data_IF_358834636173
#
_entry.id   IF_358834636173
#
_cell.length_a   1.000
_cell.length_b   1.000
_cell.length_c   1.000
_cell.angle_alpha   90.00
_cell.angle_beta   90.00
_cell.angle_gamma   90.00
#
_symmetry.space_group_name_H-M   'P 1'
#
loop_
_entity.id
_entity.type
_entity.pdbx_description
1 polymer ?
#
# COMPACT_ATOMS: atom_id res chain seq x y z
N UNK A 1 -21.56 15.45 27.20
CA UNK A 1 -20.98 15.54 25.79
C UNK A 1 -20.02 14.66 25.84
N UNK A 2 -20.01 13.10 26.18
CA UNK A 2 -18.56 12.36 25.77
C UNK A 2 -18.27 12.57 24.42
N UNK A 3 -17.18 12.47 24.28
CA UNK A 3 -16.03 12.25 23.18
C UNK A 3 -15.75 11.49 22.99
N UNK A 4 -16.38 10.40 22.56
CA UNK A 4 -16.10 9.28 21.72
C UNK A 4 -14.44 9.24 21.25
N UNK A 5 -13.74 8.48 21.49
CA UNK A 5 -12.40 8.55 20.90
C UNK A 5 -12.49 7.45 18.97
N UNK A 6 -12.54 8.72 18.55
CA UNK A 6 -12.79 8.38 17.02
C UNK A 6 -11.87 7.06 16.13
N UNK A 7 -10.63 7.11 17.13
CA UNK A 7 -9.65 6.19 16.56
C UNK A 7 -10.13 4.53 17.39
N UNK A 8 -10.70 4.11 17.54
CA UNK A 8 -11.47 2.75 18.38
C UNK A 8 -11.80 2.01 17.00
N UNK A 9 -13.04 2.96 16.58
CA UNK A 9 -14.18 2.12 15.53
C UNK A 9 -13.54 2.61 14.21
N UNK A 10 -12.09 2.84 13.74
CA UNK A 10 -12.09 3.07 12.26
C UNK A 10 -10.98 1.84 12.38
N UNK A 11 -9.70 1.43 13.73
CA UNK A 11 -9.06 0.48 13.66
C UNK A 11 -9.96 -1.08 13.69
N UNK A 12 -10.78 -1.58 14.03
CA UNK A 12 -11.86 -2.60 14.04
C UNK A 12 -12.00 -2.58 12.96
N UNK A 13 -12.88 -1.77 11.76
CA UNK A 13 -13.02 -2.14 10.80
C UNK A 13 -12.25 -2.68 9.84
N UNK A 14 -10.45 -1.80 9.41
CA UNK A 14 -9.64 -2.34 8.63
C UNK A 14 -9.15 -3.90 8.64
N UNK A 15 -8.90 -4.32 10.19
CA UNK A 15 -8.24 -5.91 10.21
C UNK A 15 -8.91 -6.84 9.95
N UNK A 16 -10.25 -6.89 9.82
CA UNK A 16 -11.46 -7.65 8.86
C UNK A 16 -10.70 -7.75 7.38
N UNK A 17 -10.26 -7.01 6.70
CA UNK A 17 -10.06 -6.68 4.95
C UNK A 17 -8.52 -6.89 4.77
N UNK A 18 -8.20 -7.22 5.68
CA UNK A 18 -6.82 -7.79 5.19
C UNK A 18 -6.79 -9.24 4.74
N UNK A 19 -7.84 -9.88 5.21
CA UNK A 19 -8.39 -11.07 4.55
C UNK A 19 -8.48 -11.23 2.72
N UNK A 20 -8.79 -9.93 2.24
CA UNK A 20 -9.48 -10.08 1.10
C UNK A 20 -8.09 -9.79 -0.16
N UNK A 21 -7.02 -9.04 -0.03
CA UNK A 21 -5.75 -8.99 0.04
C UNK A 21 -5.06 -10.58 -0.59
N UNK A 22 -5.54 -11.18 0.02
CA UNK A 22 -5.19 -12.44 -0.06
C UNK A 22 -5.60 -13.90 -0.38
N UNK A 23 -7.03 -13.48 -0.81
CA UNK A 23 -7.51 -14.37 -1.08
C UNK A 23 -7.96 -15.22 -2.40
N UNK A 24 -7.22 -14.65 -3.90
CA UNK A 24 -7.16 -15.14 -4.92
C UNK A 24 -5.63 -15.93 -5.51
N UNK A 25 -5.70 -16.80 -4.94
CA UNK A 25 -4.53 -18.04 -5.03
C UNK A 25 -4.77 -19.02 -6.04
N UNK A 26 -4.56 -18.99 -7.19
CA UNK A 26 -4.55 -20.28 -8.05
C UNK A 26 -2.98 -20.56 -8.67
N UNK A 27 -2.47 -21.64 -8.38
CA UNK A 27 -1.58 -22.50 -9.05
C UNK A 27 -0.43 -22.09 -9.26
N UNK A 28 0.44 -21.80 -8.92
CA UNK A 28 2.00 -21.66 -8.52
C UNK A 28 2.67 -21.44 -7.21
N UNK A 29 2.70 -22.67 -6.42
CA UNK A 29 3.25 -22.18 -5.01
C UNK A 29 4.38 -21.59 -5.15
N UNK A 30 4.73 -21.48 -4.04
CA UNK A 30 6.06 -20.37 -3.70
C UNK A 30 7.12 -21.66 -3.52
N UNK A 31 8.49 -21.29 -3.82
CA UNK A 31 9.34 -22.01 -3.58
C UNK A 31 9.29 -22.70 -2.41
N UNK A 32 10.11 -23.69 -2.08
CA UNK A 32 10.13 -24.35 -0.54
C UNK A 32 11.11 -23.59 1.17
N UNK A 33 11.67 -23.34 0.04
CA UNK A 33 12.69 -21.81 0.85
C UNK A 33 11.87 -20.58 1.10
N UNK A 34 10.43 -20.97 0.49
CA UNK A 34 10.06 -19.39 0.74
C UNK A 34 9.02 -19.60 2.12
N UNK A 35 9.18 -18.78 3.45
CA UNK A 35 8.15 -18.97 4.17
C UNK A 35 7.02 -18.37 3.78
N UNK A 36 5.78 -19.61 3.02
CA UNK A 36 4.90 -18.62 2.30
C UNK A 36 4.62 -17.69 1.43
N UNK A 37 5.45 -16.55 1.90
CA UNK A 37 5.11 -15.01 0.65
C UNK A 37 6.44 -15.27 0.04
N UNK A 38 6.14 -15.16 -1.50
CA UNK A 38 6.35 -15.15 -2.76
C UNK A 38 5.88 -14.09 -3.61
N UNK A 39 6.46 -13.74 -4.43
CA UNK A 39 5.70 -13.49 -6.02
C UNK A 39 5.65 -14.17 -7.14
N UNK A 40 6.51 -15.40 -6.86
CA UNK A 40 6.65 -16.36 -8.10
C UNK A 40 7.06 -17.82 -7.31
N UNK A 41 7.52 -18.45 -8.10
CA UNK A 41 7.82 -19.93 -8.21
C UNK A 41 9.38 -19.81 -7.77
N UNK A 42 10.05 -19.11 -8.10
CA UNK A 42 11.78 -19.37 -7.91
C UNK A 42 12.21 -18.81 -6.25
N UNK A 43 13.25 -19.62 -6.30
CA UNK A 43 13.95 -18.76 -4.62
C UNK A 43 14.33 -17.47 -4.41
N UNK A 44 14.75 -17.00 -5.57
CA UNK A 44 14.84 -15.45 -5.59
C UNK A 44 13.49 -14.57 -5.42
N UNK A 45 12.39 -15.22 -5.53
CA UNK A 45 11.55 -14.75 -5.74
C UNK A 45 10.64 -14.35 -4.19
N UNK A 46 11.60 -14.87 -3.30
CA UNK A 46 11.10 -15.11 -1.70
C UNK A 46 10.89 -13.44 -1.01
N UNK A 47 9.56 -13.24 -0.67
CA UNK A 47 9.74 -11.77 -0.16
C UNK A 47 10.09 -11.38 1.30
N UNK A 48 10.28 -12.68 2.11
CA UNK A 48 10.30 -12.55 3.52
C UNK A 48 11.99 -12.59 3.88
N UNK A 49 12.50 -12.05 4.34
CA UNK A 49 13.73 -11.56 4.50
C UNK A 49 14.80 -13.32 5.31
N UNK A 50 15.72 -13.65 5.42
CA UNK A 50 16.69 -14.83 6.05
C UNK A 50 15.90 -14.17 7.49
N UNK A 51 16.45 -13.51 8.01
CA UNK A 51 16.01 -13.22 9.61
C UNK A 51 14.84 -12.54 9.62
N UNK A 52 13.80 -12.53 11.06
CA UNK A 52 12.52 -12.39 11.04
C UNK A 52 12.43 -10.84 11.87
N UNK A 53 13.57 -10.47 11.78
CA UNK A 53 13.35 -8.67 11.94
C UNK A 53 13.59 -7.80 10.95
N UNK A 54 14.55 -8.37 9.28
CA UNK A 54 14.80 -7.91 8.75
C UNK A 54 13.59 -7.10 7.77
N UNK A 55 13.31 -6.52 7.08
CA UNK A 55 12.78 -5.50 6.10
C UNK A 55 13.25 -6.00 5.22
N UNK A 56 12.11 -5.95 3.96
CA UNK A 56 12.87 -6.25 2.71
C UNK A 56 12.92 -4.38 2.18
N UNK A 57 13.32 -4.02 1.38
CA UNK A 57 13.76 -2.98 0.58
C UNK A 57 12.68 -3.46 -0.91
N UNK A 58 11.24 -2.86 -0.87
CA UNK A 58 10.81 -3.10 -2.10
C UNK A 58 11.64 -2.55 -3.11
N UNK A 59 12.31 -1.66 -3.30
CA UNK A 59 13.18 -0.90 -4.15
C UNK A 59 14.48 -1.23 -5.10
N UNK A 60 15.07 -1.61 -3.87
CA UNK A 60 16.50 -2.17 -4.08
C UNK A 60 16.54 -3.66 -3.86
N UNK A 61 15.34 -3.90 -3.70
CA UNK A 61 15.02 -5.71 -3.40
C UNK A 61 16.05 -6.56 -2.34
N UNK A 62 16.62 -5.86 -1.28
CA UNK A 62 17.66 -6.07 -0.70
C UNK A 62 16.86 -6.06 0.71
N UNK A 63 17.42 -7.44 1.84
CA UNK A 63 16.98 -7.26 3.27
C UNK A 63 18.03 -6.30 3.96
N UNK A 64 17.28 -5.05 4.71
CA UNK A 64 18.00 -4.16 5.64
C UNK A 64 17.08 -4.40 6.89
N UNK A 65 18.44 -3.85 7.80
CA UNK A 65 17.60 -4.28 9.38
C UNK A 65 16.75 -3.26 9.62
N UNK A 66 16.82 -1.86 9.41
CA UNK A 66 16.20 -0.93 9.59
C UNK A 66 15.73 0.12 8.12
N UNK A 67 14.69 0.42 8.15
CA UNK A 67 13.81 0.96 6.67
C UNK A 67 14.32 2.45 6.81
N UNK A 68 15.21 3.57 5.46
CA UNK A 68 15.87 4.47 5.28
C UNK A 68 14.07 5.49 5.40
N UNK A 69 14.63 6.06 7.08
CA UNK A 69 13.60 6.98 7.35
C UNK A 69 13.89 8.42 6.79
N UNK A 70 14.71 8.98 5.87
CA UNK A 70 14.50 9.78 5.01
C UNK A 70 13.34 9.39 3.83
N UNK A 71 13.41 8.40 3.28
CA UNK A 71 12.35 7.79 1.88
C UNK A 71 12.01 6.86 2.45
N UNK A 72 11.34 5.93 2.74
CA UNK A 72 10.46 5.19 3.59
C UNK A 72 10.18 4.69 4.84
N UNK A 73 9.32 3.70 4.91
CA UNK A 73 8.25 3.42 6.53
C UNK A 73 8.31 2.07 6.39
N UNK A 74 8.80 1.59 8.21
CA UNK A 74 8.37 0.16 8.36
C UNK A 74 6.92 0.07 7.75
N UNK A 75 6.63 -1.61 7.37
CA UNK A 75 5.16 -2.42 7.11
C UNK A 75 5.50 -3.46 7.77
N UNK A 76 4.50 -4.20 8.04
CA UNK A 76 4.07 -5.57 9.10
C UNK A 76 2.78 -5.94 8.54
N UNK A 77 3.03 -7.04 7.90
CA UNK A 77 1.76 -7.51 7.69
C UNK A 77 1.50 -9.27 8.71
N UNK A 78 0.80 -9.32 8.65
CA UNK A 78 0.17 -10.52 10.05
C UNK A 78 -0.62 -11.02 9.26
N UNK A 79 -0.20 -12.30 8.89
CA UNK A 79 -1.43 -13.16 8.52
C UNK A 79 -1.65 -14.43 9.24
N UNK A 80 -3.00 -14.22 9.89
CA UNK A 80 -3.52 -15.16 11.22
C UNK A 80 -3.58 -16.64 10.04
N UNK A 81 -4.11 -16.88 8.82
CA UNK A 81 -4.00 -17.59 7.91
C UNK A 81 -2.90 -18.47 7.77
N UNK A 82 -1.69 -17.75 8.02
CA UNK A 82 -0.08 -18.26 7.64
C UNK A 82 0.69 -18.27 8.97
N UNK A 83 0.47 -17.83 9.79
CA UNK A 83 0.44 -17.89 11.40
C UNK A 83 1.84 -17.20 11.29
N UNK A 84 2.15 -16.55 10.27
CA UNK A 84 3.48 -15.44 9.66
C UNK A 84 3.32 -14.13 9.29
N UNK A 85 4.51 -13.38 9.49
CA UNK A 85 4.56 -11.88 9.45
C UNK A 85 5.37 -11.97 7.83
N UNK A 86 5.21 -10.67 7.69
CA UNK A 86 6.07 -10.26 6.32
C UNK A 86 6.29 -8.36 6.14
N UNK A 87 7.52 -8.18 6.29
CA UNK A 87 8.20 -7.40 7.04
C UNK A 87 8.88 -6.58 5.64
N UNK A 88 8.50 -5.16 5.22
CA UNK A 88 9.27 -4.43 4.22
C UNK A 88 9.27 -3.05 4.37
N UNK A 89 10.11 -2.50 3.89
CA UNK A 89 10.20 -1.00 3.79
C UNK A 89 9.16 -0.24 2.19
N UNK A 90 8.26 0.76 2.76
CA UNK A 90 7.53 1.29 1.95
C UNK A 90 8.01 2.49 1.68
N UNK A 91 8.20 2.96 -0.06
CA UNK A 91 8.29 4.36 -0.23
C UNK A 91 7.06 5.10 -0.67
N UNK A 92 7.08 6.40 -0.75
CA UNK A 92 6.34 7.30 -1.01
C UNK A 92 5.70 7.42 -1.95
N UNK A 93 5.62 6.48 -3.04
CA UNK A 93 5.21 6.42 -4.49
C UNK A 93 4.39 5.14 -4.88
N UNK A 94 3.51 5.12 -4.46
CA UNK A 94 2.34 4.16 -4.75
C UNK A 94 2.11 3.90 -6.27
N UNK A 95 2.09 2.69 -7.04
CA UNK A 95 1.35 2.23 -8.02
C UNK A 95 0.06 1.24 -7.90
N UNK A 96 -0.97 1.84 -9.18
CA UNK A 96 -2.43 1.45 -9.06
C UNK A 96 -2.58 1.04 -10.36
N UNK A 97 -3.34 -0.11 -10.85
CA UNK A 97 -2.98 -0.75 -11.90
C UNK A 97 -4.27 -2.20 -11.58
N UNK A 98 -5.78 -2.08 -11.60
CA UNK A 98 -6.76 -2.79 -11.91
C UNK A 98 -6.40 -3.90 -12.99
N UNK A 99 -5.67 -3.79 -13.85
CA UNK A 99 -5.24 -4.53 -15.24
C UNK A 99 -4.40 -5.15 -15.00
N UNK A 100 -3.66 -5.24 -13.99
CA UNK A 100 -2.46 -5.98 -13.64
C UNK A 100 -2.51 -7.58 -13.53
N UNK A 101 -2.42 -8.19 -14.42
CA UNK A 101 -2.24 -9.58 -14.15
C UNK A 101 -1.11 -10.11 -14.01
N UNK A 102 0.07 -9.66 -13.12
CA UNK A 102 1.61 -9.82 -13.37
C UNK A 102 1.88 -10.59 -11.78
N UNK A 103 1.06 -10.21 -10.95
CA UNK A 103 1.08 -10.98 -9.73
C UNK A 103 0.36 -10.98 -9.15
N UNK A 104 -0.28 -12.00 -8.10
CA UNK A 104 -1.42 -11.81 -7.23
C UNK A 104 -1.15 -11.13 -6.17
N UNK A 105 0.10 -11.09 -5.56
CA UNK A 105 0.58 -9.91 -4.59
C UNK A 105 0.84 -9.12 -4.98
N UNK A 106 0.06 -8.20 -3.86
CA UNK A 106 -0.56 -6.07 -4.65
C UNK A 106 0.39 -5.51 -3.27
N UNK A 107 2.06 -4.99 -3.69
CA UNK A 107 2.66 -4.53 -3.08
C UNK A 107 2.93 -3.34 -3.22
N UNK A 108 2.00 -2.49 -4.10
CA UNK A 108 1.99 -0.82 -4.65
C UNK A 108 3.28 -0.50 -5.66
N UNK A 109 3.83 -1.28 -5.87
CA UNK A 109 5.28 -1.05 -6.94
C UNK A 109 5.08 -1.13 -8.13
N UNK A 110 5.75 -0.85 -8.84
CA UNK A 110 5.91 -0.56 -10.42
C UNK A 110 5.48 -1.97 -11.08
N UNK A 111 6.49 -2.67 -10.48
CA UNK A 111 6.33 -4.18 -11.12
C UNK A 111 4.74 -4.76 -10.04
N UNK A 112 4.77 -4.66 -9.16
CA UNK A 112 3.60 -5.19 -8.42
C UNK A 112 2.50 -4.05 -8.04
N UNK A 113 1.81 -3.41 -8.70
CA UNK A 113 0.62 -2.34 -8.51
C UNK A 113 -0.63 -2.87 -7.75
N UNK A 114 -1.00 -2.11 -6.88
CA UNK A 114 -2.48 -2.46 -6.44
C UNK A 114 -3.61 -2.53 -7.59
N UNK A 115 -4.61 -2.99 -6.83
CA UNK A 115 -5.58 -3.62 -8.45
C UNK A 115 -6.64 -2.41 -7.54
N UNK A 116 -6.74 -1.85 -6.57
CA UNK A 116 -7.64 -1.48 -6.15
C UNK A 116 -7.32 -0.37 -5.78
N UNK A 117 -7.61 1.78 -5.93
CA UNK A 117 -7.26 2.56 -5.57
C UNK A 117 -7.59 3.19 -3.87
N UNK A 118 -7.76 2.38 -2.98
CA UNK A 118 -7.97 2.35 -1.92
C UNK A 118 -7.04 1.87 -1.34
N UNK A 119 -6.46 0.84 -1.86
CA UNK A 119 -5.02 0.23 -1.23
C UNK A 119 -4.18 0.98 -0.45
N UNK A 120 -3.22 1.89 -1.20
CA UNK A 120 -2.64 2.83 -1.44
C UNK A 120 -2.62 3.64 0.23
N UNK A 121 -3.93 4.00 -0.10
CA UNK A 121 -4.60 4.78 1.35
C UNK A 121 -4.75 4.00 2.42
N UNK A 122 -4.99 2.78 2.42
CA UNK A 122 -5.53 2.00 3.36
C UNK A 122 -3.68 1.32 4.11
N UNK A 123 -2.89 1.21 3.27
CA UNK A 123 -1.33 1.06 3.59
C UNK A 123 -0.98 2.65 4.20
N UNK A 124 -1.15 3.54 3.74
CA UNK A 124 -0.37 4.86 4.30
C UNK A 124 -1.12 5.22 5.54
N UNK A 125 -2.34 4.79 5.70
CA UNK A 125 -3.32 4.64 7.23
C UNK A 125 -2.94 4.14 8.25
N UNK A 126 -2.91 2.58 7.62
CA UNK A 126 -2.78 1.72 8.73
C UNK A 126 -1.05 2.21 9.29
N UNK A 127 -0.01 2.40 8.39
CA UNK A 127 1.21 2.02 8.66
C UNK A 127 1.75 3.26 8.45
N UNK A 128 2.06 4.13 7.45
CA UNK A 128 2.16 5.77 6.67
C UNK A 128 2.11 6.60 7.82
N UNK A 129 1.14 7.04 8.10
CA UNK A 129 0.08 8.16 9.23
C UNK A 129 1.03 8.22 10.47
N UNK A 130 1.52 7.14 10.93
CA UNK A 130 1.93 6.85 12.62
C UNK A 130 3.74 6.91 12.28
N UNK A 131 4.15 6.62 11.48
CA UNK A 131 5.53 6.94 10.85
C UNK A 131 5.91 8.36 10.32
N UNK A 132 5.13 8.72 9.98
CA UNK A 132 5.18 10.09 9.07
C UNK A 132 4.76 11.11 10.65
N UNK A 133 3.87 10.79 11.45
CA UNK A 133 3.59 11.77 12.75
C UNK A 133 4.98 12.00 13.26
N UNK A 134 6.28 11.04 13.29
CA UNK A 134 6.96 11.26 13.70
C UNK A 134 8.35 11.94 13.33
N UNK A 135 8.23 12.33 12.15
CA UNK A 135 8.80 13.38 11.47
C UNK A 135 8.49 14.60 11.40
N UNK A 136 9.97 15.05 12.29
CA UNK A 136 9.29 16.60 12.93
C UNK A 136 9.76 17.56 11.88
N UNK A 137 10.11 17.46 10.86
CA UNK A 137 10.91 18.52 9.70
C UNK A 137 10.23 18.67 8.52
N UNK A 138 9.58 17.99 7.47
CA UNK A 138 8.75 17.75 6.89
C UNK A 138 7.78 16.56 6.30
N UNK A 139 6.66 16.86 6.02
CA UNK A 139 6.18 15.84 5.58
C UNK A 139 6.53 15.56 4.34
N UNK A 140 6.67 13.95 3.99
CA UNK A 140 7.06 13.54 2.27
C UNK A 140 5.84 13.68 1.67
N UNK A 141 5.99 14.19 0.27
CA UNK A 141 4.50 14.10 -0.77
C UNK A 141 4.31 12.42 -1.15
N UNK A 142 3.43 11.93 -0.79
CA UNK A 142 3.05 10.96 -1.28
C UNK A 142 2.24 10.99 -2.76
N UNK A 143 3.16 10.49 -3.37
CA UNK A 143 2.39 10.47 -4.55
C UNK A 143 1.55 8.80 -5.21
N UNK A 144 0.90 8.95 -5.61
CA UNK A 144 -0.46 7.74 -6.05
C UNK A 144 -0.20 7.83 -7.60
N UNK A 145 0.46 7.09 -8.29
CA UNK A 145 -0.08 7.14 -9.42
C UNK A 145 -0.55 5.73 -10.21
N UNK A 146 -1.78 6.38 -10.67
CA UNK A 146 -3.05 5.61 -11.61
C UNK A 146 -2.41 5.14 -12.91
N UNK A 147 -2.29 4.29 -13.72
CA UNK A 147 -2.23 3.42 -15.23
C UNK A 147 -3.11 4.27 -15.90
N UNK A 148 -2.63 4.74 -17.09
CA UNK A 148 -3.30 5.42 -17.96
C UNK A 148 -4.22 4.44 -18.53
N UNK A 149 -5.55 4.97 -18.76
CA UNK A 149 -6.42 4.54 -19.20
C UNK A 149 -7.29 3.11 -18.55
N UNK A 150 -7.11 2.80 -17.24
CA UNK A 150 -7.32 2.01 -16.30
C UNK A 150 -9.02 2.22 -15.93
N UNK A 151 -9.98 1.46 -15.75
CA UNK A 151 -11.02 2.16 -15.04
C UNK A 151 -11.31 1.95 -13.47
N UNK A 152 -10.39 2.83 -12.84
CA UNK A 152 -10.32 3.06 -11.35
C UNK A 152 -11.65 3.32 -10.61
N UNK A 153 -12.61 2.88 -9.65
CA UNK A 153 -13.63 3.18 -9.41
C UNK A 153 -13.72 3.00 -7.57
N UNK A 154 -13.54 4.71 -7.26
CA UNK A 154 -13.34 4.67 -5.81
C UNK A 154 -14.86 4.43 -4.99
N UNK A 155 -14.93 2.73 -4.30
CA UNK A 155 -15.29 2.63 -3.82
C UNK A 155 -16.11 3.19 -2.05
N UNK A 156 -16.53 4.34 -2.17
CA UNK A 156 -16.81 5.48 -1.11
C UNK A 156 -17.97 4.57 -0.15
N UNK A 157 -18.99 4.38 -0.63
CA UNK A 157 -20.29 3.77 -0.12
C UNK A 157 -19.96 3.18 1.08
N UNK A 158 -19.09 2.10 1.01
CA UNK A 158 -18.54 0.67 2.01
C UNK A 158 -17.29 1.04 2.61
N UNK A 159 -16.49 2.10 2.25
CA UNK A 159 -15.48 2.27 2.95
C UNK A 159 -14.80 3.92 2.41
N UNK A 160 -15.71 5.53 3.46
CA UNK A 160 -14.91 6.44 3.12
C UNK A 160 -13.39 6.56 3.80
N UNK A 161 -13.06 6.98 2.01
CA UNK A 161 -11.51 7.43 2.22
C UNK A 161 -11.23 8.66 3.46
N UNK A 162 -11.37 8.53 4.01
CA UNK A 162 -10.81 10.29 4.89
C UNK A 162 -9.14 10.23 5.22
N UNK A 163 -9.12 11.33 4.81
CA UNK A 163 -7.52 11.75 4.45
C UNK A 163 -7.35 13.18 5.05
N UNK A 164 -6.75 13.51 6.13
CA UNK A 164 -6.52 14.17 6.93
C UNK A 164 -5.14 15.26 6.92
N UNK A 165 -4.80 16.05 6.67
CA UNK A 165 -3.57 16.86 6.54
C UNK A 165 -2.27 15.98 6.18
N UNK A 166 -2.73 15.90 4.73
CA UNK A 166 -1.74 14.75 4.08
C UNK A 166 -1.67 15.12 2.92
N UNK A 167 -0.39 15.58 2.24
CA UNK A 167 0.39 15.82 0.77
C UNK A 167 0.24 14.88 -0.22
N UNK A 168 -0.64 13.84 -0.60
CA UNK A 168 -1.07 13.23 -1.29
C UNK A 168 -1.37 14.02 -2.84
N UNK A 169 -0.92 13.50 -3.87
CA UNK A 169 -0.50 13.53 -5.33
C UNK A 169 -1.01 12.28 -5.82
N UNK A 170 -2.54 12.67 -6.34
CA UNK A 170 -2.65 11.65 -7.54
C UNK A 170 -2.35 12.20 -9.07
N UNK A 171 -2.02 11.03 -9.53
CA UNK A 171 -1.43 10.86 -11.16
C UNK A 171 -1.67 10.25 -11.45
N UNK A 172 -2.25 10.49 -12.79
CA UNK A 172 -2.30 9.35 -14.26
C UNK A 172 -1.33 9.67 -14.74
N UNK A 173 -0.80 8.54 -15.24
CA UNK A 173 0.28 8.05 -16.25
C UNK A 173 0.22 6.70 -16.90
N UNK A 174 1.43 6.82 -18.18
CA UNK A 174 1.88 5.40 -18.02
C UNK A 174 2.77 4.85 -17.38
N UNK A 175 2.73 3.89 -16.60
CA UNK A 175 3.64 3.77 -15.13
C UNK A 175 5.12 3.49 -15.19
N UNK A 176 5.49 3.37 -16.97
CA UNK A 176 6.62 3.42 -17.50
C UNK A 176 6.85 4.92 -17.75
N UNK A 177 6.46 5.87 -18.13
CA UNK A 177 6.75 7.14 -18.66
C UNK A 177 5.64 8.22 -17.72
N UNK A 178 5.53 9.08 -17.00
CA UNK A 178 4.55 10.19 -16.54
C UNK A 178 4.38 10.99 -17.30
N UNK A 179 3.52 11.54 -17.92
CA UNK A 179 2.70 12.40 -18.94
C UNK A 179 1.96 13.44 -18.21
N UNK A 180 1.58 13.49 -17.43
CA UNK A 180 0.30 13.77 -16.45
C UNK A 180 0.24 14.15 -15.45
N UNK A 181 0.30 15.93 -14.98
CA UNK A 181 0.34 16.40 -14.01
C UNK A 181 -0.83 16.70 -13.48
N UNK A 182 -1.60 15.82 -12.36
CA UNK A 182 -3.16 16.57 -12.11
C UNK A 182 -2.50 16.94 -10.18
N UNK A 183 -2.51 17.76 -9.96
CA UNK A 183 -1.99 18.31 -8.54
C UNK A 183 -3.62 18.46 -7.49
N UNK A 184 -4.18 17.25 -7.57
CA UNK A 184 -5.36 17.35 -6.75
C UNK A 184 -4.61 17.97 -4.98
N UNK A 185 -4.52 19.04 -4.82
CA UNK A 185 -4.61 19.66 -3.39
C UNK A 185 -5.84 19.21 -2.44
N UNK A 186 -5.70 18.21 -1.81
CA UNK A 186 -6.75 18.21 -0.68
C UNK A 186 -6.83 18.98 0.42
N UNK A 187 -7.62 20.27 0.68
CA UNK A 187 -7.72 21.39 1.43
C UNK A 187 -8.94 21.33 2.24
N UNK A 188 -8.92 20.73 3.45
CA UNK A 188 -10.25 21.04 4.43
C UNK A 188 -11.27 19.77 3.56
N UNK A 189 -11.95 19.37 4.73
CA UNK A 189 -13.00 18.39 4.98
C UNK A 189 -13.86 18.37 3.50
N UNK A 190 -13.75 17.47 3.14
CA UNK A 190 -15.00 16.94 1.95
C UNK A 190 -15.23 15.29 1.80
N UNK A 191 -16.54 14.89 2.26
CA UNK A 191 -17.05 13.47 2.09
C UNK A 191 -16.94 13.22 0.36
N UNK A 192 -16.11 12.55 -0.39
CA UNK A 192 -16.01 11.95 -1.77
C UNK A 192 -17.22 10.91 -2.05
N UNK A 193 -17.92 11.04 -2.78
CA UNK A 193 -19.34 10.40 -2.47
C UNK A 193 -18.87 9.30 -4.26
N UNK A 194 -18.05 10.15 -4.87
CA UNK A 194 -17.48 9.66 -6.31
C UNK A 194 -16.69 10.24 -6.83
N UNK A 195 -15.41 9.69 -7.70
CA UNK A 195 -14.57 10.48 -8.50
C UNK A 195 -14.76 9.44 -9.65
N UNK A 196 -15.17 10.02 -10.76
CA UNK A 196 -14.67 9.14 -11.85
C UNK A 196 -13.56 10.18 -12.28
N UNK A 197 -12.30 9.63 -12.42
CA UNK A 197 -11.10 9.72 -13.18
C UNK A 197 -11.14 9.80 -14.44
N UNK A 198 -11.68 10.57 -15.41
CA UNK A 198 -11.70 10.56 -16.94
C UNK A 198 -10.59 10.07 -17.67
#
# INVERSE_FOLDING_TARGET
MLAVPIRLFLQQYFTSMLRQVLSKQYILGCHSTCADWCIGPEATQCIQCPKSYQYRDLDTWKCVDVCAADKSFNVEITSEQHQSSFKYCRGFNYYVDPSSSFSNIELGTQNFPFKALDDPFRELFNFGVPALSKRVNSLPLITVNIMHGSNTTIHSDNMPLIMVNSDVLIQQGNIFSPIFLGRILITERSTWNSIELL
#
